data_IF_930914309234
#
_entry.id   IF_930914309234
#
_cell.length_a   1.000
_cell.length_b   1.000
_cell.length_c   1.000
_cell.angle_alpha   90.00
_cell.angle_beta   90.00
_cell.angle_gamma   90.00
#
_symmetry.space_group_name_H-M   'P 1'
#
loop_
_entity.id
_entity.type
_entity.pdbx_description
1 polymer ?
#
# COMPACT_ATOMS: atom_id res chain seq x y z
N UNK A 1 -7.12 1.22 -25.08
CA UNK A 1 -7.26 1.79 -23.37
C UNK A 1 -5.67 2.14 -22.63
N UNK A 2 -4.79 3.07 -22.25
CA UNK A 2 -4.37 3.14 -21.52
C UNK A 2 -4.77 3.60 -20.16
N UNK A 3 -3.98 2.34 -18.54
CA UNK A 3 -4.15 2.61 -17.22
C UNK A 3 -2.77 2.49 -16.75
N UNK A 4 -2.73 3.97 -16.16
CA UNK A 4 -1.78 4.26 -15.55
C UNK A 4 -1.69 3.60 -13.86
N UNK A 5 -0.92 2.75 -13.35
CA UNK A 5 -1.17 2.39 -12.17
C UNK A 5 -0.34 3.05 -10.82
N UNK A 6 -0.45 3.33 -9.74
CA UNK A 6 0.30 3.79 -9.01
C UNK A 6 0.39 3.53 -7.32
N UNK A 7 0.82 2.48 -6.76
CA UNK A 7 0.26 1.65 -5.99
C UNK A 7 1.48 1.39 -5.07
N UNK A 8 1.27 0.20 -3.90
CA UNK A 8 2.42 -0.65 -3.01
C UNK A 8 2.96 -1.72 -3.93
N UNK A 9 3.17 -2.65 -3.15
CA UNK A 9 3.71 -4.01 -3.09
C UNK A 9 2.26 -4.93 -3.85
N UNK A 10 1.11 -4.48 -3.21
CA UNK A 10 0.16 -5.17 -3.85
C UNK A 10 0.15 -4.41 -5.25
N UNK A 11 -0.27 -3.63 -5.75
CA UNK A 11 -0.61 -3.08 -7.08
C UNK A 11 1.22 -3.27 -8.03
N UNK A 12 2.64 -3.38 -7.53
CA UNK A 12 3.19 -3.93 -8.06
C UNK A 12 3.38 -5.73 -8.17
N UNK A 13 2.42 -6.44 -7.65
CA UNK A 13 2.03 -7.64 -8.07
C UNK A 13 3.08 -8.75 -7.10
N UNK A 14 3.70 -7.75 -6.03
CA UNK A 14 4.83 -8.58 -5.33
C UNK A 14 4.10 -9.61 -4.74
N UNK A 15 4.70 -10.56 -5.11
CA UNK A 15 4.58 -12.17 -3.65
C UNK A 15 5.48 -12.81 -3.09
N UNK A 16 5.04 -13.42 -1.88
CA UNK A 16 5.82 -14.00 -1.14
C UNK A 16 5.59 -15.61 -0.94
N UNK A 17 6.98 -15.79 -1.76
CA UNK A 17 6.93 -17.41 -1.50
C UNK A 17 8.15 -18.05 -0.85
N UNK A 18 8.25 -19.13 -0.38
CA UNK A 18 9.20 -19.78 0.56
C UNK A 18 10.33 -18.54 1.40
N UNK A 19 9.53 -17.41 1.84
CA UNK A 19 10.20 -16.33 2.42
C UNK A 19 10.97 -15.60 1.34
N UNK A 20 11.14 -15.72 0.05
CA UNK A 20 11.44 -14.71 -0.65
C UNK A 20 10.66 -13.87 -1.68
N UNK A 21 10.33 -13.01 -1.91
CA UNK A 21 9.70 -11.78 -2.32
C UNK A 21 9.99 -11.80 -3.67
N UNK A 22 9.23 -11.85 -4.70
CA UNK A 22 9.09 -11.91 -6.27
C UNK A 22 8.09 -11.22 -6.96
N UNK A 23 8.31 -10.53 -8.15
CA UNK A 23 6.99 -9.99 -8.99
C UNK A 23 6.31 -10.70 -9.45
N UNK A 24 5.00 -10.92 -9.75
CA UNK A 24 4.17 -11.60 -10.28
C UNK A 24 3.54 -11.22 -11.20
N UNK A 25 4.05 -11.38 -12.32
CA UNK A 25 3.33 -10.29 -14.26
C UNK A 25 2.04 -11.21 -14.65
N UNK A 26 2.14 -12.41 -14.12
CA UNK A 26 0.86 -13.03 -14.88
C UNK A 26 -0.64 -12.64 -14.69
N UNK A 27 -0.90 -11.83 -13.43
CA UNK A 27 -2.24 -11.30 -13.31
C UNK A 27 -2.45 -10.06 -14.25
N UNK A 28 -1.21 -9.49 -14.51
CA UNK A 28 -1.13 -7.88 -15.50
C UNK A 28 -1.23 -8.50 -16.58
N UNK A 29 -0.73 -9.42 -17.21
CA UNK A 29 -0.21 -9.98 -18.80
C UNK A 29 -1.90 -10.90 -19.42
N UNK A 30 -2.53 -11.40 -17.96
CA UNK A 30 -3.96 -12.03 -18.11
C UNK A 30 -4.63 -10.52 -18.56
N UNK A 31 -4.93 -10.01 -17.71
CA UNK A 31 -5.65 -8.52 -17.92
C UNK A 31 -5.52 -7.65 -18.99
N UNK A 32 -4.29 -6.99 -19.45
CA UNK A 32 -3.59 -6.85 -20.58
C UNK A 32 -4.52 -7.88 -22.31
N UNK A 33 -4.58 -9.04 -21.68
CA UNK A 33 -5.33 -9.85 -22.91
C UNK A 33 -6.56 -9.95 -22.63
N UNK A 34 -7.06 -9.91 -21.87
CA UNK A 34 -8.05 -10.36 -21.96
C UNK A 34 -9.36 -8.90 -22.27
N UNK A 35 -8.91 -7.95 -21.96
CA UNK A 35 -8.99 -6.31 -22.02
C UNK A 35 -8.74 -5.65 -23.09
N UNK A 36 -7.60 -6.02 -23.59
CA UNK A 36 -7.11 -4.88 -24.70
C UNK A 36 -6.46 -3.54 -23.88
N UNK A 37 -6.52 -3.78 -22.63
CA UNK A 37 -5.48 -2.49 -22.13
C UNK A 37 -4.68 -2.35 -21.84
N UNK A 38 -3.41 -1.51 -22.01
CA UNK A 38 -2.60 -1.40 -22.22
C UNK A 38 -1.78 -0.63 -20.18
N UNK A 39 -1.32 -1.46 -19.90
CA UNK A 39 -0.81 -1.30 -17.97
C UNK A 39 0.10 -0.26 -18.03
N UNK A 40 0.44 0.77 -17.85
CA UNK A 40 1.48 1.54 -17.13
C UNK A 40 1.61 1.20 -15.47
N UNK A 41 2.54 0.61 -14.88
CA UNK A 41 2.39 0.62 -13.69
C UNK A 41 3.45 1.18 -12.96
N UNK A 42 3.28 1.91 -12.34
CA UNK A 42 4.49 2.83 -11.38
C UNK A 42 4.80 2.62 -9.89
N UNK A 43 3.94 1.46 -9.73
CA UNK A 43 3.53 0.71 -7.95
C UNK A 43 5.20 0.33 -7.76
N UNK A 44 5.47 0.59 -6.00
CA UNK A 44 6.59 0.21 -5.97
C UNK A 44 6.64 -0.78 -4.42
N UNK A 45 7.22 -1.40 -4.13
CA UNK A 45 7.34 -2.49 -3.07
C UNK A 45 7.78 -1.64 -1.42
N UNK A 46 6.61 -1.65 -0.68
CA UNK A 46 7.20 -0.80 0.70
C UNK A 46 6.75 1.31 -0.07
N UNK A 47 5.91 1.36 -0.40
CA UNK A 47 5.67 2.61 -0.92
C UNK A 47 4.49 3.06 0.01
N UNK A 48 4.72 4.27 0.62
CA UNK A 48 3.76 4.77 1.51
C UNK A 48 3.05 5.78 0.30
N UNK A 49 1.71 6.48 0.78
CA UNK A 49 0.97 7.62 -0.16
C UNK A 49 1.77 8.67 -0.74
N UNK A 50 2.71 9.09 0.36
CA UNK A 50 4.02 10.61 0.00
C UNK A 50 4.89 9.87 -0.66
N UNK A 51 5.78 8.75 -0.72
CA UNK A 51 6.44 8.08 -1.67
C UNK A 51 5.93 7.70 -3.45
N UNK A 52 4.19 7.63 -2.70
CA UNK A 52 3.63 7.60 -4.47
C UNK A 52 3.10 8.73 -5.00
N UNK A 53 2.90 9.62 -4.07
CA UNK A 53 3.14 11.19 -4.79
C UNK A 53 4.01 11.70 -5.26
N UNK A 54 5.20 11.96 -4.77
CA UNK A 54 6.36 11.88 -5.11
C UNK A 54 7.05 11.20 -6.53
N UNK A 55 6.40 10.16 -6.55
CA UNK A 55 6.33 9.34 -8.02
C UNK A 55 5.87 9.85 -9.23
N UNK A 56 4.63 10.00 -8.44
CA UNK A 56 3.33 10.62 -9.67
C UNK A 56 4.16 12.25 -9.99
N UNK A 57 4.31 12.95 -8.97
CA UNK A 57 4.73 14.11 -9.47
C UNK A 57 6.15 14.45 -10.43
N UNK A 58 7.66 13.30 -10.47
CA UNK A 58 8.60 13.00 -10.75
C UNK A 58 8.12 12.73 -12.53
N UNK A 59 7.29 11.33 -12.49
CA UNK A 59 6.21 11.01 -13.36
C UNK A 59 5.68 12.11 -14.34
N UNK A 60 5.07 12.86 -13.91
CA UNK A 60 4.33 13.93 -14.58
C UNK A 60 5.22 15.17 -15.24
N UNK A 61 6.40 15.29 -15.03
CA UNK A 61 7.58 15.89 -15.75
C UNK A 61 7.89 15.68 -16.78
N UNK A 62 7.74 14.53 -17.03
CA UNK A 62 8.78 13.72 -17.96
C UNK A 62 7.26 12.76 -19.18
N UNK A 63 6.24 12.31 -18.58
CA UNK A 63 4.83 11.86 -19.24
C UNK A 63 3.51 11.74 -19.11
N UNK A 64 2.72 11.42 -19.34
CA UNK A 64 1.35 11.65 -19.41
C UNK A 64 0.86 10.54 -19.59
N UNK A 65 -0.25 10.24 -18.36
CA UNK A 65 -1.47 9.55 -17.42
C UNK A 65 -2.13 9.17 -18.83
N UNK A 66 -2.44 7.73 -18.73
CA UNK A 66 -3.48 6.70 -18.98
C UNK A 66 -4.60 7.89 -18.82
N UNK A 67 -5.81 7.13 -19.90
CA UNK A 67 -7.25 8.08 -19.65
C UNK A 67 -8.03 7.16 -18.13
N UNK A 68 -7.47 6.33 -17.91
CA UNK A 68 -7.82 6.10 -16.08
C UNK A 68 -6.16 6.15 -15.28
N UNK A 69 -6.30 6.23 -13.92
CA UNK A 69 -5.11 6.42 -13.23
C UNK A 69 -5.55 5.47 -11.67
N UNK A 70 -5.33 4.24 -11.73
CA UNK A 70 -5.57 3.68 -10.54
C UNK A 70 -4.35 4.46 -9.34
N UNK A 71 -5.20 4.36 -7.98
CA UNK A 71 -4.32 4.38 -6.86
C UNK A 71 -4.57 4.17 -6.03
N UNK A 72 -3.92 3.23 -5.35
CA UNK A 72 -4.03 2.44 -4.06
C UNK A 72 -3.17 2.36 -3.21
N UNK A 73 -2.94 2.83 -1.68
CA UNK A 73 -2.26 3.34 -0.79
C UNK A 73 -2.87 2.87 0.54
N UNK A 74 -1.87 2.92 1.63
CA UNK A 74 -2.88 2.64 2.97
C UNK A 74 -2.21 1.57 3.80
N UNK A 75 -1.84 0.57 3.38
CA UNK A 75 -0.88 -0.54 3.86
C UNK A 75 -0.08 -0.11 4.58
N UNK A 76 0.97 0.16 3.92
CA UNK A 76 2.43 0.92 4.50
C UNK A 76 2.15 1.83 5.25
N UNK A 77 1.34 2.68 4.99
CA UNK A 77 1.11 4.13 5.57
C UNK A 77 0.34 3.83 7.16
N UNK A 78 -0.91 2.72 7.37
CA UNK A 78 -1.08 2.48 8.54
C UNK A 78 0.12 1.42 9.65
N UNK A 79 0.70 1.11 8.96
CA UNK A 79 1.70 0.03 9.53
C UNK A 79 2.55 0.87 10.93
N UNK A 80 2.85 0.13 11.75
CA UNK A 80 3.58 0.76 13.11
C UNK A 80 5.52 0.44 12.69
N UNK A 81 6.17 0.77 13.48
CA UNK A 81 7.20 0.33 13.81
C UNK A 81 7.19 -0.78 14.65
N UNK A 82 7.04 -1.97 13.89
CA UNK A 82 6.94 -2.75 15.47
C UNK A 82 7.96 -4.01 16.06
N UNK A 83 8.79 -3.01 15.79
CA UNK A 83 10.19 -3.69 16.47
C UNK A 83 9.84 -2.35 18.06
N UNK A 84 9.92 -1.22 17.85
CA UNK A 84 9.39 0.34 18.80
C UNK A 84 8.18 -0.31 19.94
N UNK A 85 7.11 -0.82 19.20
CA UNK A 85 6.05 -1.72 19.66
C UNK A 85 6.36 -2.38 20.67
N UNK A 86 6.92 -3.68 20.16
CA UNK A 86 7.62 -4.65 20.69
C UNK A 86 8.52 -4.40 22.47
N UNK A 87 9.06 -3.38 21.94
CA UNK A 87 9.85 -3.11 22.87
C UNK A 87 9.54 -1.81 23.87
N UNK A 88 7.95 -1.09 23.82
CA UNK A 88 7.60 -0.26 24.61
C UNK A 88 5.91 -0.46 24.30
N UNK A 89 5.32 -1.59 24.72
CA UNK A 89 3.78 -1.88 24.51
C UNK A 89 3.18 -1.43 25.03
N UNK A 90 3.81 -0.52 26.14
CA UNK A 90 2.67 0.43 27.10
C UNK A 90 2.54 1.87 26.47
N UNK A 91 2.96 2.17 25.54
CA UNK A 91 3.59 3.57 25.22
C UNK A 91 2.33 3.82 24.01
N UNK A 92 2.21 5.53 23.76
CA UNK A 92 1.72 5.28 22.60
C UNK A 92 2.49 5.19 20.96
N UNK A 93 2.16 4.49 19.87
CA UNK A 93 2.85 4.37 19.11
C UNK A 93 2.25 4.58 17.67
N UNK A 94 2.83 5.85 16.97
CA UNK A 94 2.02 6.54 15.94
C UNK A 94 1.98 5.30 14.61
N UNK A 95 1.56 5.37 13.23
CA UNK A 95 1.68 5.05 12.20
C UNK A 95 2.27 5.64 11.53
N UNK A 96 3.01 5.20 10.89
CA UNK A 96 4.61 5.54 9.66
C UNK A 96 3.74 6.67 8.93
N UNK A 97 2.90 6.55 8.63
CA UNK A 97 1.77 8.13 8.07
C UNK A 97 0.56 8.14 8.89
N UNK A 98 0.63 9.51 9.96
CA UNK A 98 -0.92 9.78 10.46
C UNK A 98 -1.74 9.69 9.79
N UNK A 99 -2.63 9.63 10.12
CA UNK A 99 -4.21 8.97 9.01
C UNK A 99 -4.75 11.21 8.30
N UNK A 100 -4.37 12.04 9.31
CA UNK A 100 -4.42 13.51 8.42
C UNK A 100 -3.32 13.29 7.33
N UNK A 101 -2.46 13.15 7.88
CA UNK A 101 -1.56 13.12 6.72
C UNK A 101 -1.46 12.32 5.34
N UNK A 102 -1.77 11.54 5.64
CA UNK A 102 -2.55 10.18 4.48
C UNK A 102 -3.72 10.85 4.14
N UNK A 103 -4.34 11.72 4.71
CA UNK A 103 -5.99 11.82 4.01
C UNK A 103 -5.49 12.71 2.68
N UNK A 104 -4.76 13.78 3.88
CA UNK A 104 -4.40 14.96 2.83
C UNK A 104 -3.85 14.74 1.59
N UNK A 105 -2.80 13.77 1.78
CA UNK A 105 -1.66 13.51 0.87
C UNK A 105 -2.47 12.47 -0.60
N UNK A 106 -3.27 11.57 -0.22
CA UNK A 106 -4.32 10.84 -1.09
C UNK A 106 -5.45 12.52 -1.65
N UNK A 107 -5.85 12.68 -1.16
CA UNK A 107 -6.95 13.97 -1.91
C UNK A 107 -5.62 14.86 -2.81
N UNK A 108 -4.58 15.17 -2.34
CA UNK A 108 -3.29 15.64 -3.27
C UNK A 108 -2.97 14.79 -4.53
N UNK A 109 -2.82 13.71 -4.29
CA UNK A 109 -2.75 12.23 -5.21
C UNK A 109 -3.43 12.90 -6.19
N UNK A 110 -4.76 12.02 -6.16
CA UNK A 110 -6.12 12.44 -6.55
C UNK A 110 -5.90 13.97 -7.62
N UNK A 111 -5.82 14.85 -7.18
CA UNK A 111 -6.38 16.30 -7.92
C UNK A 111 -5.26 16.36 -8.49
N UNK A 112 -4.04 15.86 -8.44
CA UNK A 112 -3.08 15.77 -9.31
C UNK A 112 -3.44 15.26 -10.52
N UNK A 113 -3.73 13.59 -10.31
CA UNK A 113 -4.41 12.82 -10.99
C UNK A 113 -5.11 13.83 -12.21
N UNK A 114 -6.10 14.68 -11.55
CA UNK A 114 -7.47 14.99 -12.63
C UNK A 114 -6.67 16.12 -12.91
N UNK A 115 -6.01 16.89 -12.62
CA UNK A 115 -5.44 18.05 -13.02
C UNK A 115 -4.43 17.46 -14.66
N UNK A 116 -3.82 16.49 -14.66
CA UNK A 116 -3.54 15.90 -15.66
C UNK A 116 -4.54 15.26 -16.69
N UNK A 117 -5.13 15.48 -16.17
CA UNK A 117 -6.51 15.25 -17.67
C UNK A 117 -6.69 13.29 -17.21
N UNK A 118 -6.61 13.02 -16.52
CA UNK A 118 -6.88 11.18 -16.49
C UNK A 118 -8.11 11.31 -15.03
N UNK A 119 -8.85 10.30 -15.44
CA UNK A 119 -9.99 9.71 -14.10
C UNK A 119 -9.17 9.41 -13.01
N UNK A 120 -8.74 9.34 -11.93
CA UNK A 120 -8.94 8.93 -10.83
C UNK A 120 -9.50 7.97 -10.16
N UNK A 121 -8.96 6.70 -10.16
CA UNK A 121 -9.69 5.38 -9.52
C UNK A 121 -9.55 5.30 -8.15
N UNK A 122 -9.64 5.19 -6.95
CA UNK A 122 -9.25 4.97 -5.96
C UNK A 122 -9.61 3.64 -5.49
N UNK A 123 -8.34 2.63 -5.46
CA UNK A 123 -8.93 1.03 -4.51
C UNK A 123 -8.74 1.08 -3.30
N UNK A 124 -9.59 0.57 -2.78
CA UNK A 124 -9.70 0.15 -1.31
C UNK A 124 -8.48 -1.06 -0.80
N UNK A 125 -7.78 -0.80 0.35
CA UNK A 125 -7.25 -2.11 0.64
C UNK A 125 -7.87 -3.03 0.52
N UNK A 126 -7.06 -4.52 0.68
CA UNK A 126 -7.73 -6.07 0.37
C UNK A 126 -7.69 -6.50 1.80
N UNK A 127 -8.70 -7.52 2.14
CA UNK A 127 -8.94 -7.86 3.62
C UNK A 127 -7.45 -8.47 3.97
N UNK A 128 -7.12 -8.53 5.12
CA UNK A 128 -5.96 -9.40 5.31
C UNK A 128 -6.08 -10.19 6.86
N UNK A 129 -5.57 -11.48 7.18
CA UNK A 129 -5.58 -11.98 7.85
C UNK A 129 -4.81 -12.10 8.81
N UNK A 130 -5.00 -11.39 10.06
CA UNK A 130 -5.05 -11.04 11.09
C UNK A 130 -3.63 -11.93 11.96
N UNK A 131 -3.86 -13.10 11.97
CA UNK A 131 -2.46 -14.11 12.36
C UNK A 131 -1.94 -14.61 11.48
N UNK A 132 -1.85 -14.33 9.53
CA UNK A 132 -1.14 -14.56 9.00
C UNK A 132 0.00 -13.10 9.16
N UNK A 133 -1.08 -11.61 9.06
CA UNK A 133 -0.14 -10.69 9.37
C UNK A 133 0.79 -10.60 10.51
N UNK A 134 0.52 -11.02 11.85
CA UNK A 134 0.85 -11.04 12.99
C UNK A 134 2.38 -12.10 13.04
N UNK A 135 1.84 -13.01 12.45
CA UNK A 135 2.89 -13.67 11.97
C UNK A 135 4.19 -13.62 11.07
N UNK A 136 3.56 -12.88 10.18
CA UNK A 136 4.56 -12.18 9.03
C UNK A 136 5.53 -11.11 9.72
N UNK A 137 5.15 -10.02 11.00
CA UNK A 137 6.21 -8.94 11.81
C UNK A 137 6.65 -9.38 12.47
N UNK A 138 6.38 -10.48 13.35
CA UNK A 138 6.63 -11.57 14.26
C UNK A 138 8.10 -12.79 13.21
N UNK A 139 8.04 -12.72 12.05
CA UNK A 139 9.12 -14.04 11.63
C UNK A 139 10.24 -13.85 11.88
N UNK A 140 11.04 -12.27 12.00
CA UNK A 140 12.33 -12.31 12.76
C UNK A 140 12.54 -12.10 14.00
N UNK A 141 11.88 -12.47 15.04
CA UNK A 141 12.24 -12.87 16.59
C UNK A 141 10.99 -11.50 17.85
N UNK A 142 10.62 -10.80 16.85
CA UNK A 142 10.07 -9.76 17.45
C UNK A 142 8.42 -10.50 18.72
N UNK A 143 8.71 -9.84 19.62
CA UNK A 143 7.88 -10.37 20.74
C UNK A 143 6.64 -10.52 20.04
N UNK A 144 5.58 -11.36 19.61
CA UNK A 144 4.15 -11.35 19.46
C UNK A 144 3.08 -11.20 20.84
N UNK A 145 3.60 -11.39 22.20
CA UNK A 145 2.79 -11.08 22.78
C UNK A 145 2.24 -9.42 23.46
N UNK A 146 3.87 -8.75 23.29
CA UNK A 146 4.24 -7.28 23.48
C UNK A 146 3.07 -6.81 22.29
N UNK A 147 3.27 -7.13 20.99
CA UNK A 147 2.54 -6.21 19.74
C UNK A 147 1.54 -6.86 20.25
N UNK A 148 0.42 -8.09 20.84
CA UNK A 148 -1.09 -8.16 21.00
C UNK A 148 -1.25 -7.58 22.36
N UNK A 149 0.05 -7.43 23.62
CA UNK A 149 -0.38 -6.32 24.19
C UNK A 149 -0.76 -5.31 24.50
N UNK A 150 -0.36 -4.38 23.17
CA UNK A 150 -0.48 -3.71 22.93
C UNK A 150 -1.74 -2.98 21.93
N UNK A 151 -2.09 -3.76 21.14
CA UNK A 151 -3.18 -3.94 20.07
C UNK A 151 -4.23 -4.02 20.68
N UNK A 152 -4.28 -5.26 21.52
CA UNK A 152 -5.55 -5.26 22.63
C UNK A 152 -6.07 -6.72 22.77
N UNK A 153 -5.93 -6.86 21.37
CA UNK A 153 -6.61 -8.17 20.56
C UNK A 153 -6.29 -8.56 18.85
N UNK A 154 -6.54 -9.49 18.66
CA UNK A 154 -5.88 -10.15 17.17
C UNK A 154 -5.93 -9.60 16.13
N UNK A 155 -7.91 -9.36 16.59
CA UNK A 155 -8.42 -8.97 15.63
C UNK A 155 -8.19 -7.22 15.43
N UNK A 156 -7.83 -6.63 16.28
CA UNK A 156 -7.52 -5.41 16.41
C UNK A 156 -6.64 -5.07 14.59
N UNK A 157 -5.52 -5.98 14.38
CA UNK A 157 -5.18 -5.97 12.79
C UNK A 157 -5.75 -5.39 11.95
N UNK A 158 -6.67 -6.52 11.61
CA UNK A 158 -8.03 -6.30 10.67
C UNK A 158 -8.37 -5.09 10.45
N UNK A 159 -9.31 -4.62 11.70
CA UNK A 159 -10.03 -3.37 12.09
C UNK A 159 -9.39 -2.04 11.57
N UNK A 160 -8.20 -1.91 12.47
CA UNK A 160 -7.27 -1.04 11.96
C UNK A 160 -7.22 -0.60 10.23
N UNK A 161 -6.74 -1.68 9.69
CA UNK A 161 -6.69 -1.84 8.00
C UNK A 161 -8.09 -0.89 7.50
N UNK A 162 -9.47 -1.54 8.02
CA UNK A 162 -10.85 -1.15 7.43
C UNK A 162 -11.44 0.30 7.47
N UNK A 163 -10.61 1.03 8.85
CA UNK A 163 -10.52 2.35 9.20
C UNK A 163 -9.98 3.47 8.82
#
# INVERSE_FOLDING_TARGET
MLLSIFGDSIMAGVVQEDGRYSRCRDPFQRLEAETGAHLDNHSSFGSTVIKGYERLNKFLRQGSLGEYTLVEFGGNDCAYDWAEVAGAPDEEHLSVVPPEAFEKKYAQMLLAVRAAGSKPVAATLPPISSSRYLAHICRDGLDSAAILHWLGDLEAISRWQAS
#
